data_IF_177231268944
#
_entry.id   IF_177231268944
#
_cell.length_a   1.000
_cell.length_b   1.000
_cell.length_c   1.000
_cell.angle_alpha   90.00
_cell.angle_beta   90.00
_cell.angle_gamma   90.00
#
_symmetry.space_group_name_H-M   'P 1'
#
loop_
_entity.id
_entity.type
_entity.pdbx_description
1 polymer ?
#
# COMPACT_ATOMS: atom_id res chain seq x y z
N UNK A 1 -11.65 -22.31 -14.50
CA UNK A 1 -12.51 -23.25 -13.83
C UNK A 1 -12.26 -24.48 -14.13
N UNK A 2 -12.11 -25.53 -13.32
CA UNK A 2 -12.23 -27.06 -13.41
C UNK A 2 -13.57 -27.26 -13.83
N UNK A 3 -14.19 -28.67 -14.42
CA UNK A 3 -15.13 -29.32 -14.33
C UNK A 3 -15.96 -30.15 -13.35
N UNK A 4 -15.23 -30.14 -12.25
CA UNK A 4 -15.34 -30.55 -11.22
C UNK A 4 -16.18 -29.73 -10.15
N UNK A 5 -15.54 -28.21 -10.09
CA UNK A 5 -16.40 -26.93 -9.60
C UNK A 5 -17.67 -26.36 -10.09
N UNK A 6 -17.88 -26.72 -11.55
CA UNK A 6 -18.77 -26.08 -12.21
C UNK A 6 -19.66 -26.94 -11.69
N UNK A 7 -19.49 -28.55 -11.60
CA UNK A 7 -20.71 -29.74 -11.12
C UNK A 7 -20.90 -29.39 -9.76
N UNK A 8 -20.14 -28.75 -9.27
CA UNK A 8 -20.27 -28.78 -7.64
C UNK A 8 -21.52 -27.48 -7.22
N UNK A 9 -21.31 -26.80 -8.21
CA UNK A 9 -21.95 -25.47 -8.23
C UNK A 9 -23.26 -25.89 -8.76
N UNK A 10 -23.21 -26.53 -9.63
CA UNK A 10 -24.74 -27.47 -10.62
C UNK A 10 -25.58 -27.64 -8.70
N UNK A 11 -24.68 -29.26 -8.05
CA UNK A 11 -25.23 -29.67 -7.48
C UNK A 11 -25.96 -28.40 -6.46
N UNK A 12 -25.07 -27.84 -5.71
CA UNK A 12 -25.47 -27.49 -4.65
C UNK A 12 -26.68 -26.17 -4.88
N UNK A 13 -26.84 -25.64 -6.15
CA UNK A 13 -27.61 -24.54 -6.56
C UNK A 13 -29.01 -24.79 -6.87
N UNK A 14 -28.53 -26.77 -6.83
CA UNK A 14 -30.02 -27.82 -7.08
C UNK A 14 -31.21 -28.00 -5.89
N UNK A 15 -29.76 -28.16 -4.91
CA UNK A 15 -29.80 -28.64 -3.79
C UNK A 15 -30.80 -27.20 -2.67
N UNK A 16 -31.04 -25.98 -3.40
CA UNK A 16 -31.19 -24.63 -2.56
C UNK A 16 -30.25 -23.91 -1.85
N UNK A 17 -28.97 -24.32 -2.14
CA UNK A 17 -27.81 -23.18 -1.09
C UNK A 17 -27.79 -22.08 -2.28
N UNK A 18 -27.99 -20.93 -1.18
CA UNK A 18 -27.77 -19.58 -1.35
C UNK A 18 -26.41 -18.89 -2.31
N UNK A 19 -27.31 -18.29 -3.30
CA UNK A 19 -26.05 -18.18 -4.37
C UNK A 19 -24.66 -17.15 -3.70
N UNK A 20 -25.03 -16.31 -2.23
CA UNK A 20 -23.87 -16.07 -1.75
C UNK A 20 -23.27 -16.59 -0.79
N UNK A 21 -23.75 -18.11 -0.22
CA UNK A 21 -23.34 -19.10 0.32
C UNK A 21 -21.96 -20.17 -0.86
N UNK A 22 -22.56 -19.99 -1.64
CA UNK A 22 -21.76 -20.80 -2.90
C UNK A 22 -20.77 -20.17 -3.51
N UNK A 23 -20.79 -18.29 -3.05
CA UNK A 23 -19.89 -17.64 -3.55
C UNK A 23 -18.58 -17.25 -2.72
N UNK A 24 -19.03 -17.20 -1.46
CA UNK A 24 -18.04 -17.48 -0.48
C UNK A 24 -17.27 -18.67 -0.30
N UNK A 25 -17.92 -20.03 -0.77
CA UNK A 25 -17.25 -21.26 -0.45
C UNK A 25 -16.16 -20.87 -1.60
N UNK A 26 -16.63 -20.73 -3.09
CA UNK A 26 -15.78 -20.20 -4.17
C UNK A 26 -14.83 -19.56 -3.70
N UNK A 27 -14.44 -18.54 -3.15
CA UNK A 27 -13.79 -17.37 -2.86
C UNK A 27 -12.84 -17.75 -2.02
N UNK A 28 -13.21 -18.97 -1.00
CA UNK A 28 -12.54 -19.63 0.01
C UNK A 28 -11.36 -20.62 -0.42
N UNK A 29 -12.01 -21.43 -1.69
CA UNK A 29 -11.34 -21.69 -2.91
C UNK A 29 -10.48 -21.72 -3.62
N UNK A 30 -10.22 -20.43 -3.72
CA UNK A 30 -8.87 -19.42 -4.38
C UNK A 30 -9.61 -18.59 -5.95
N UNK A 31 -11.03 -18.73 -5.51
CA UNK A 31 -11.89 -18.32 -6.85
C UNK A 31 -11.60 -17.19 -7.67
N UNK A 32 -11.85 -16.31 -8.52
CA UNK A 32 -11.38 -14.87 -8.36
C UNK A 32 -12.85 -14.24 -8.82
N UNK A 33 -13.72 -13.33 -8.61
CA UNK A 33 -15.02 -12.39 -8.31
C UNK A 33 -15.59 -12.57 -10.27
N UNK A 34 -14.37 -12.25 -10.77
CA UNK A 34 -14.51 -11.99 -12.24
C UNK A 34 -15.10 -13.66 -12.98
N UNK A 35 -14.92 -14.83 -12.21
CA UNK A 35 -14.68 -16.34 -12.48
C UNK A 35 -16.05 -16.59 -11.97
N UNK A 36 -16.73 -16.53 -11.16
CA UNK A 36 -17.83 -16.56 -10.01
C UNK A 36 -18.88 -16.27 -10.41
N UNK A 37 -19.04 -14.78 -10.81
CA UNK A 37 -20.20 -14.08 -11.01
C UNK A 37 -21.04 -14.50 -12.15
N UNK A 38 -20.61 -14.85 -13.56
CA UNK A 38 -20.62 -15.50 -14.81
C UNK A 38 -21.27 -16.58 -14.45
N UNK A 39 -21.10 -17.69 -13.36
CA UNK A 39 -20.99 -18.75 -13.16
C UNK A 39 -22.24 -18.97 -12.29
N UNK A 40 -22.95 -17.93 -11.12
CA UNK A 40 -23.64 -17.82 -10.38
C UNK A 40 -24.86 -17.23 -10.97
N UNK A 41 -24.46 -16.20 -11.85
CA UNK A 41 -26.02 -15.56 -12.61
C UNK A 41 -26.71 -15.37 -12.10
N UNK A 42 -27.84 -15.55 -12.54
CA UNK A 42 -29.03 -15.14 -11.66
C UNK A 42 -29.60 -15.57 -10.50
N UNK A 43 -28.65 -16.39 -9.88
CA UNK A 43 -28.48 -16.73 -8.58
C UNK A 43 -27.63 -15.78 -7.64
N UNK A 44 -27.64 -14.54 -7.93
CA UNK A 44 -26.94 -13.15 -7.73
C UNK A 44 -27.92 -12.11 -7.97
N UNK A 45 -28.34 -11.55 -7.19
CA UNK A 45 -28.86 -9.83 -7.72
C UNK A 45 -27.72 -8.89 -8.04
N UNK A 46 -27.86 -7.93 -8.62
CA UNK A 46 -27.19 -6.82 -9.44
C UNK A 46 -26.45 -5.98 -8.16
N UNK A 47 -27.25 -6.13 -6.70
CA UNK A 47 -27.04 -5.53 -5.82
C UNK A 47 -26.32 -6.13 -4.76
N UNK A 48 -26.01 -7.61 -5.06
CA UNK A 48 -25.84 -8.67 -4.26
C UNK A 48 -23.99 -9.08 -4.94
N UNK A 49 -24.11 -8.75 -6.12
CA UNK A 49 -22.58 -8.68 -7.07
C UNK A 49 -21.94 -7.45 -6.58
N UNK A 50 -22.61 -6.37 -6.44
CA UNK A 50 -22.00 -5.37 -6.49
C UNK A 50 -21.34 -5.37 -4.82
N UNK A 51 -21.56 -5.69 -4.04
CA UNK A 51 -21.93 -5.55 -2.44
C UNK A 51 -20.83 -6.52 -2.45
N UNK A 52 -20.73 -8.00 -3.07
CA UNK A 52 -19.83 -9.07 -3.22
C UNK A 52 -18.57 -8.90 -3.81
N UNK A 53 -18.55 -7.90 -5.07
CA UNK A 53 -17.56 -7.16 -5.39
C UNK A 53 -16.69 -6.31 -4.52
N UNK A 54 -17.32 -5.85 -3.70
CA UNK A 54 -16.46 -5.14 -2.63
C UNK A 54 -16.12 -5.24 -1.55
N UNK A 55 -16.78 -6.47 -1.46
CA UNK A 55 -16.43 -7.29 -0.08
C UNK A 55 -15.24 -7.72 -0.16
N UNK A 56 -14.99 -8.20 -1.85
CA UNK A 56 -13.68 -9.51 -2.02
C UNK A 56 -12.81 -8.37 -2.92
N UNK A 57 -12.87 -7.50 -3.08
CA UNK A 57 -12.03 -6.87 -3.94
C UNK A 57 -10.92 -6.69 -2.54
N UNK A 58 -11.22 -6.53 -1.71
CA UNK A 58 -10.82 -6.20 -0.16
C UNK A 58 -10.35 -7.71 0.69
N UNK A 59 -10.12 -8.76 0.44
CA UNK A 59 -9.70 -9.32 1.32
C UNK A 59 -8.09 -9.36 1.39
N UNK A 60 -7.68 -8.37 1.72
CA UNK A 60 -6.46 -8.02 1.85
C UNK A 60 -6.20 -8.77 3.29
N UNK A 61 -4.81 -9.28 3.12
CA UNK A 61 -3.80 -9.61 4.29
C UNK A 61 -3.69 -8.26 5.18
N UNK A 62 -4.01 -8.55 6.47
CA UNK A 62 -3.69 -7.40 7.19
C UNK A 62 -2.08 -7.61 7.73
N UNK A 63 -1.55 -6.50 8.10
CA UNK A 63 -0.14 -6.35 8.10
C UNK A 63 0.07 -7.11 9.75
N UNK A 64 0.94 -7.91 9.98
CA UNK A 64 1.22 -8.86 11.10
C UNK A 64 1.34 -7.50 12.55
N UNK A 65 1.89 -6.21 12.41
CA UNK A 65 1.83 -5.48 13.83
C UNK A 65 0.32 -5.02 14.24
N UNK A 66 -0.69 -5.44 13.44
CA UNK A 66 -1.95 -5.50 13.69
C UNK A 66 -2.40 -6.73 14.61
N UNK A 67 -1.59 -7.64 14.80
CA UNK A 67 -1.94 -9.10 15.58
C UNK A 67 -2.85 -9.94 14.95
N UNK A 68 -3.67 -11.01 15.09
CA UNK A 68 -4.50 -11.91 14.67
C UNK A 68 -5.94 -11.44 14.99
N UNK A 69 -6.14 -10.46 15.23
CA UNK A 69 -7.64 -9.77 15.68
C UNK A 69 -8.58 -10.06 14.60
N UNK A 70 -9.12 -11.30 14.75
CA UNK A 70 -9.85 -11.70 13.81
C UNK A 70 -11.50 -11.03 13.80
N UNK A 71 -11.61 -10.08 14.28
CA UNK A 71 -13.12 -9.14 14.38
C UNK A 71 -12.94 -8.67 12.97
N UNK A 72 -13.74 -9.02 11.97
CA UNK A 72 -14.73 -8.59 11.13
C UNK A 72 -15.21 -6.92 11.30
N UNK A 73 -15.06 -6.32 12.01
CA UNK A 73 -15.38 -5.19 12.35
C UNK A 73 -14.39 -4.36 12.92
N UNK A 74 -13.24 -4.57 12.67
CA UNK A 74 -11.96 -3.63 13.54
C UNK A 74 -11.70 -2.35 12.49
N UNK A 75 -12.52 -1.72 12.29
CA UNK A 75 -12.81 -0.39 11.86
C UNK A 75 -11.55 0.77 12.90
N UNK A 76 -11.05 1.50 12.55
CA UNK A 76 -9.98 2.29 13.42
C UNK A 76 -10.65 2.90 14.27
N UNK A 77 -10.24 1.80 15.53
CA UNK A 77 -10.50 2.60 16.71
C UNK A 77 -9.21 2.36 17.82
N UNK A 78 -9.03 3.95 18.06
CA UNK A 78 -8.06 4.37 19.30
C UNK A 78 -6.65 3.24 19.82
N UNK A 79 -5.56 3.45 19.03
CA UNK A 79 -4.27 2.50 19.80
C UNK A 79 -4.74 0.93 19.77
N UNK A 80 -4.30 0.27 19.41
CA UNK A 80 -4.06 -0.68 19.34
C UNK A 80 -2.53 -1.43 20.01
N UNK A 81 -2.17 -1.91 21.29
CA UNK A 81 -0.77 -2.76 21.32
C UNK A 81 -0.76 -3.80 20.57
N UNK A 82 -0.19 -3.90 19.67
CA UNK A 82 0.54 -5.60 19.22
C UNK A 82 1.76 -5.25 20.15
N UNK A 83 2.39 -6.02 20.59
CA UNK A 83 3.33 -6.87 21.56
C UNK A 83 4.43 -6.50 20.55
N UNK A 84 4.81 -5.53 19.31
CA UNK A 84 5.90 -5.29 19.00
C UNK A 84 6.56 -3.83 18.51
N UNK A 85 5.24 -3.13 18.31
CA UNK A 85 5.28 -1.75 17.70
C UNK A 85 4.43 -0.69 18.24
N UNK A 86 4.12 0.12 18.32
CA UNK A 86 2.89 0.99 19.18
C UNK A 86 2.72 1.74 17.68
N UNK A 87 1.05 2.33 17.05
CA UNK A 87 0.31 2.90 15.91
C UNK A 87 -0.05 3.65 16.32
N UNK A 88 -0.33 4.96 15.75
CA UNK A 88 -1.44 5.26 15.94
C UNK A 88 -2.19 5.37 14.44
N UNK A 89 -4.12 5.50 14.58
CA UNK A 89 -4.58 5.35 13.51
C UNK A 89 -5.31 6.22 12.80
N UNK A 90 -5.81 6.11 11.29
CA UNK A 90 -6.36 7.74 10.78
C UNK A 90 -7.68 6.57 10.07
N UNK A 91 -7.98 7.89 9.61
CA UNK A 91 -9.62 7.76 8.68
C UNK A 91 -10.45 6.78 9.35
N UNK A 92 -11.39 6.21 8.60
CA UNK A 92 -13.04 5.40 8.96
C UNK A 92 -12.52 4.22 8.35
N UNK A 93 -14.10 3.48 8.04
CA UNK A 93 -14.34 1.86 7.59
C UNK A 93 -14.03 2.21 6.35
N UNK A 94 -13.62 3.37 5.53
CA UNK A 94 -13.52 3.06 3.89
C UNK A 94 -12.28 3.50 3.46
N UNK A 95 -11.41 4.02 4.22
CA UNK A 95 -9.45 4.46 4.45
C UNK A 95 -9.38 4.18 6.00
N UNK A 96 -8.00 3.60 5.61
CA UNK A 96 -7.51 3.33 7.07
C UNK A 96 -6.05 3.36 7.38
N UNK A 97 -5.20 4.49 7.97
CA UNK A 97 -3.82 5.06 7.96
C UNK A 97 -3.12 4.41 9.67
N UNK A 98 -2.00 4.01 9.21
CA UNK A 98 -1.49 3.69 10.30
C UNK A 98 -0.50 4.38 10.67
N UNK A 99 0.27 4.80 11.45
CA UNK A 99 1.43 5.46 11.67
C UNK A 99 2.24 4.99 12.85
N UNK A 100 3.68 4.17 12.65
CA UNK A 100 4.66 3.60 13.36
C UNK A 100 5.20 4.41 13.57
N UNK A 101 5.66 5.15 14.87
CA UNK A 101 7.01 5.37 15.67
C UNK A 101 7.97 4.46 16.13
N UNK A 102 9.42 4.91 15.86
CA UNK A 102 10.77 3.35 16.21
C UNK A 102 10.39 2.27 15.44
N UNK A 103 9.29 2.52 14.04
CA UNK A 103 9.23 0.78 13.86
C UNK A 103 10.27 1.00 12.75
N UNK A 104 11.21 1.51 12.66
CA UNK A 104 12.92 1.31 12.19
C UNK A 104 14.11 1.97 12.79
N UNK A 105 15.52 1.26 13.01
CA UNK A 105 16.35 1.69 13.49
C UNK A 105 17.03 2.52 13.27
N UNK A 106 17.84 3.41 13.87
CA UNK A 106 17.94 4.88 13.55
C UNK A 106 19.39 4.81 12.45
N UNK A 107 20.01 4.02 13.24
CA UNK A 107 21.12 3.11 12.16
C UNK A 107 21.12 2.84 10.96
N UNK A 108 19.87 1.91 10.51
CA UNK A 108 19.48 1.46 9.42
C UNK A 108 18.98 2.58 8.81
N UNK A 109 17.90 3.78 9.21
CA UNK A 109 17.40 4.59 8.27
C UNK A 109 18.61 6.13 7.51
N UNK A 110 19.40 5.94 8.58
CA UNK A 110 20.87 6.89 8.30
C UNK A 110 21.39 6.00 7.28
N UNK A 111 21.93 5.02 7.00
CA UNK A 111 22.62 3.98 6.43
C UNK A 111 22.05 4.12 4.95
N UNK A 112 20.51 4.11 5.07
CA UNK A 112 19.64 4.42 3.93
C UNK A 112 19.48 5.55 3.37
N UNK A 113 19.32 7.00 4.16
CA UNK A 113 19.22 7.90 3.29
C UNK A 113 20.91 8.42 2.85
N UNK A 114 21.91 7.58 3.65
CA UNK A 114 23.31 7.55 2.95
C UNK A 114 23.62 7.48 1.92
N UNK A 115 22.85 6.40 1.10
CA UNK A 115 23.08 5.38 0.34
C UNK A 115 22.06 6.33 -0.83
N UNK A 116 20.66 6.45 -0.52
CA UNK A 116 20.43 7.13 -1.45
C UNK A 116 20.85 8.72 -1.53
N UNK A 117 21.39 9.50 -0.97
CA UNK A 117 21.88 10.33 -1.59
C UNK A 117 23.29 10.17 -2.52
N UNK A 118 24.24 8.91 -1.98
CA UNK A 118 24.94 8.71 -3.34
C UNK A 118 24.53 8.20 -4.43
N UNK A 119 23.58 7.35 -4.63
CA UNK A 119 23.23 7.12 -5.34
C UNK A 119 21.69 8.12 -6.66
N UNK A 120 22.07 9.26 -6.03
CA UNK A 120 20.64 10.02 -6.78
C UNK A 120 21.16 9.96 -8.59
N UNK A 121 19.83 9.62 -9.14
CA UNK A 121 20.08 10.02 -10.81
C UNK A 121 18.44 10.75 -10.81
N UNK A 122 18.37 11.83 -11.74
CA UNK A 122 17.08 12.06 -12.25
C UNK A 122 16.80 10.98 -12.69
N UNK A 123 15.11 11.06 -12.17
CA UNK A 123 13.87 9.65 -12.36
C UNK A 123 13.73 9.83 -14.39
N UNK A 124 14.17 8.63 -14.69
CA UNK A 124 13.45 8.10 -16.32
C UNK A 124 12.42 7.42 -15.88
N UNK A 125 11.09 8.97 -16.31
CA UNK A 125 9.72 8.30 -15.90
C UNK A 125 9.52 7.20 -17.23
N UNK A 126 9.42 5.97 -16.93
CA UNK A 126 9.11 4.63 -17.94
C UNK A 126 7.30 5.08 -18.44
N UNK A 127 7.22 6.13 -19.03
CA UNK A 127 5.98 6.36 -19.89
C UNK A 127 6.24 6.36 -21.48
N UNK A 128 6.60 6.13 -22.52
CA UNK A 128 6.68 6.43 -24.21
C UNK A 128 5.31 6.85 -24.12
N UNK A 129 4.89 7.75 -24.41
CA UNK A 129 3.68 8.16 -25.29
C UNK A 129 3.85 9.70 -25.78
N UNK A 130 4.41 9.80 -27.07
CA UNK A 130 4.34 10.46 -27.67
C UNK A 130 3.41 11.60 -27.40
N UNK A 131 3.32 12.66 -27.55
CA UNK A 131 2.87 13.48 -27.59
C UNK A 131 1.44 14.54 -26.56
N UNK A 132 2.22 14.10 -25.13
CA UNK A 132 2.14 15.00 -24.26
C UNK A 132 3.25 15.55 -23.39
N UNK A 133 3.24 17.13 -22.93
CA UNK A 133 4.63 17.18 -22.01
C UNK A 133 4.29 16.62 -20.35
N UNK A 134 5.25 15.81 -20.05
CA UNK A 134 5.39 15.18 -18.71
C UNK A 134 5.83 15.94 -17.72
N UNK A 135 5.12 16.31 -17.02
CA UNK A 135 4.74 17.35 -15.62
C UNK A 135 4.41 16.42 -13.98
N UNK A 136 4.63 14.83 -14.60
CA UNK A 136 4.02 14.03 -13.47
C UNK A 136 5.16 14.04 -12.08
N UNK A 137 6.18 14.22 -11.99
CA UNK A 137 7.01 13.27 -10.98
C UNK A 137 8.70 14.60 -11.00
N UNK A 138 8.52 15.20 -10.45
CA UNK A 138 9.91 16.34 -9.98
C UNK A 138 11.29 15.44 -9.31
N UNK A 139 10.97 14.01 -8.70
CA UNK A 139 11.77 13.22 -7.81
C UNK A 139 13.12 12.82 -8.61
N UNK A 140 14.04 12.33 -7.77
CA UNK A 140 15.45 11.71 -8.24
C UNK A 140 14.68 10.16 -7.16
N UNK A 141 15.43 9.25 -8.05
CA UNK A 141 14.82 7.99 -7.99
C UNK A 141 16.53 7.09 -8.15
N UNK A 142 16.47 6.36 -6.36
CA UNK A 142 17.56 5.38 -6.96
C UNK A 142 17.56 4.45 -6.87
N UNK A 143 17.82 3.39 -7.65
CA UNK A 143 17.62 1.99 -7.66
C UNK A 143 18.41 0.92 -6.65
N UNK A 144 17.88 1.62 -5.43
CA UNK A 144 18.77 1.47 -4.20
C UNK A 144 18.83 -0.19 -4.01
N UNK A 145 18.34 -1.17 -4.65
CA UNK A 145 18.94 -2.54 -4.56
C UNK A 145 20.11 -2.81 -5.40
N UNK A 146 19.91 -2.38 -6.48
CA UNK A 146 21.55 -2.60 -7.21
C UNK A 146 22.72 -1.95 -6.92
N UNK A 147 22.52 -1.09 -5.96
CA UNK A 147 23.41 0.16 -5.74
C UNK A 147 23.75 -0.53 -3.90
N UNK A 148 23.40 -1.31 -3.04
CA UNK A 148 23.42 -1.37 -1.62
C UNK A 148 22.86 -2.97 -0.87
N UNK A 149 22.76 -3.85 -2.24
CA UNK A 149 21.84 -4.98 -1.78
C UNK A 149 22.00 -5.67 -0.21
N UNK A 150 22.89 -5.77 0.11
CA UNK A 150 22.92 -5.87 1.76
C UNK A 150 22.11 -5.26 2.78
N UNK A 151 22.04 -3.29 2.40
CA UNK A 151 21.40 -2.58 3.20
C UNK A 151 19.87 -2.44 2.54
N UNK A 152 19.57 -3.01 1.35
CA UNK A 152 18.18 -3.32 0.66
C UNK A 152 17.61 -4.66 1.31
N UNK A 153 18.30 -5.61 1.48
CA UNK A 153 17.57 -7.14 2.17
C UNK A 153 17.34 -6.43 3.62
N UNK A 154 17.62 -6.03 4.90
CA UNK A 154 17.49 -5.58 5.97
C UNK A 154 16.88 -4.88 6.24
N UNK A 155 16.22 -3.76 5.27
CA UNK A 155 15.32 -2.93 4.86
C UNK A 155 14.25 -3.59 4.26
N UNK A 156 14.28 -4.90 3.85
CA UNK A 156 13.30 -5.70 3.24
C UNK A 156 12.64 -6.70 4.20
N UNK A 157 13.64 -7.52 5.34
CA UNK A 157 13.39 -7.92 6.24
C UNK A 157 13.04 -7.27 7.56
N UNK A 158 13.25 -5.96 7.14
CA UNK A 158 12.55 -5.41 8.68
C UNK A 158 11.37 -4.59 8.19
N UNK A 159 10.66 -4.38 6.86
CA UNK A 159 9.46 -4.14 6.40
C UNK A 159 8.56 -5.76 6.06
N UNK A 160 9.26 -6.93 6.11
CA UNK A 160 8.31 -8.25 6.18
C UNK A 160 8.53 -8.83 7.87
N UNK A 161 9.19 -8.49 9.04
CA UNK A 161 8.76 -8.39 9.89
C UNK A 161 7.77 -7.69 10.63
N UNK A 162 7.45 -6.74 9.99
CA UNK A 162 5.91 -5.58 10.23
C UNK A 162 5.11 -6.04 9.94
N UNK A 163 5.16 -6.18 8.31
CA UNK A 163 4.28 -6.90 7.27
C UNK A 163 3.72 -8.16 7.69
N UNK A 164 4.74 -9.02 8.10
CA UNK A 164 4.71 -10.19 7.71
C UNK A 164 4.60 -11.25 7.06
N UNK A 165 4.71 -12.57 6.66
CA UNK A 165 4.74 -13.40 5.46
C UNK A 165 4.28 -13.31 4.32
N UNK A 166 2.93 -13.36 4.99
CA UNK A 166 1.81 -12.88 4.12
C UNK A 166 1.73 -12.15 2.80
N UNK A 167 2.49 -11.15 3.09
CA UNK A 167 3.01 -10.22 2.00
C UNK A 167 4.73 -10.17 1.11
N UNK A 168 5.00 -10.97 1.45
CA UNK A 168 6.67 -11.60 0.92
C UNK A 168 6.52 -11.40 -0.20
N UNK A 169 5.53 -11.41 -1.23
CA UNK A 169 5.79 -10.83 -2.64
C UNK A 169 5.45 -9.30 -3.20
N UNK A 170 5.97 -8.84 -2.20
CA UNK A 170 6.41 -7.16 -1.78
C UNK A 170 7.28 -6.73 -3.53
N UNK A 171 7.05 -5.46 -3.72
CA UNK A 171 7.97 -4.98 -4.84
C UNK A 171 9.12 -4.42 -4.58
N UNK A 172 10.14 -4.41 -5.54
CA UNK A 172 11.80 -3.65 -4.73
C UNK A 172 11.03 -2.58 -3.91
N UNK A 173 12.37 -1.97 -2.80
CA UNK A 173 12.30 -0.98 -2.43
C UNK A 173 11.93 0.76 -2.91
N UNK A 174 11.10 1.20 -3.54
CA UNK A 174 11.40 2.56 -4.13
C UNK A 174 12.40 3.75 -3.57
N UNK A 175 13.16 3.60 -3.70
CA UNK A 175 13.72 5.27 -2.88
C UNK A 175 13.45 6.18 -3.75
N UNK A 176 13.13 7.31 -2.90
CA UNK A 176 12.67 9.02 -3.27
C UNK A 176 13.25 9.99 -2.39
N UNK A 177 14.25 10.82 -3.18
CA UNK A 177 14.44 12.23 -2.72
C UNK A 177 13.87 13.03 -3.17
N UNK A 178 13.11 14.64 -2.43
CA UNK A 178 12.44 15.29 -2.82
C UNK A 178 13.49 16.95 -2.21
N UNK A 179 14.20 17.70 -2.91
CA UNK A 179 14.25 18.43 -2.78
C UNK A 179 13.58 19.47 -2.53
N UNK A 180 13.66 20.65 -2.35
CA UNK A 180 12.77 22.43 -1.97
C UNK A 180 11.84 22.19 -3.47
N UNK A 181 11.26 22.30 -3.16
CA UNK A 181 9.93 22.49 -4.90
C UNK A 181 9.83 21.72 -5.73
N UNK A 182 10.40 20.17 -4.74
CA UNK A 182 9.92 18.86 -5.49
C UNK A 182 8.62 18.45 -4.95
N UNK A 183 7.49 18.10 -5.83
CA UNK A 183 6.07 16.81 -5.20
C UNK A 183 6.09 15.92 -6.13
N UNK A 184 5.17 15.17 -5.26
CA UNK A 184 4.74 14.05 -5.68
C UNK A 184 2.65 14.55 -6.02
N UNK A 185 2.22 14.46 -7.47
CA UNK A 185 1.19 14.84 -7.66
C UNK A 185 0.27 13.43 -7.30
N UNK A 186 -1.06 14.04 -6.77
CA UNK A 186 -1.70 12.91 -6.58
C UNK A 186 -2.15 11.66 -7.67
N UNK A 187 -2.04 10.54 -6.84
CA UNK A 187 -2.27 9.47 -7.51
C UNK A 187 -2.60 8.39 -6.81
N UNK A 188 -2.96 7.36 -7.24
CA UNK A 188 -3.03 6.32 -6.53
C UNK A 188 -2.05 5.17 -6.48
N UNK A 189 -1.90 4.23 -5.48
CA UNK A 189 -0.88 3.64 -5.29
C UNK A 189 -1.47 1.69 -6.10
N UNK A 190 -2.65 1.55 -6.64
CA UNK A 190 -3.37 0.53 -7.12
C UNK A 190 -3.49 1.19 -8.50
N UNK A 191 -2.93 -0.47 -9.64
CA UNK A 191 -3.23 -0.27 -10.70
C UNK A 191 -4.90 -0.01 -11.26
N UNK A 192 -4.81 0.92 -11.97
CA UNK A 192 -6.55 1.38 -12.92
C UNK A 192 -6.97 -0.03 -13.40
N UNK A 193 -7.99 -0.86 -12.85
CA UNK A 193 -8.33 -2.02 -13.88
C UNK A 193 -8.43 -1.48 -15.32
N UNK A 194 -8.57 -2.74 -16.06
CA UNK A 194 -8.52 -1.73 -17.84
C UNK A 194 -7.29 -0.96 -18.13
N UNK A 195 -6.90 -0.37 -17.52
CA UNK A 195 -5.60 -0.07 -17.97
C UNK A 195 -4.47 -1.16 -18.79
N UNK A 196 -3.35 0.08 -19.52
CA UNK A 196 -1.89 -1.63 -19.76
C UNK A 196 -1.27 -1.56 -18.88
N UNK A 197 -0.57 -0.84 -17.81
CA UNK A 197 -0.30 -1.38 -16.90
C UNK A 197 -0.86 -2.16 -15.29
N UNK A 198 -2.32 -2.06 -15.60
CA UNK A 198 -2.96 -3.44 -15.05
C UNK A 198 -2.54 -4.51 -15.51
N UNK A 199 -3.02 -4.88 -16.83
CA UNK A 199 -2.46 -6.19 -17.47
C UNK A 199 -1.00 -6.38 -17.38
N UNK A 200 -0.29 -5.96 -17.02
CA UNK A 200 1.40 -5.82 -17.25
C UNK A 200 1.58 -6.18 -15.85
N UNK A 201 1.32 -5.41 -14.94
CA UNK A 201 1.92 -5.64 -13.63
C UNK A 201 0.90 -6.35 -12.77
N UNK A 202 -0.40 -6.16 -12.53
CA UNK A 202 -1.32 -6.81 -11.77
C UNK A 202 -1.93 -8.51 -12.18
N UNK A 203 -2.00 -8.42 -13.54
CA UNK A 203 -2.49 -9.41 -14.27
C UNK A 203 -1.57 -10.85 -13.82
N UNK A 204 -0.13 -10.46 -13.20
CA UNK A 204 0.11 -12.36 -12.74
C UNK A 204 0.27 -11.99 -11.35
N UNK A 205 0.79 -10.93 -10.88
CA UNK A 205 1.33 -10.35 -9.43
C UNK A 205 0.00 -10.21 -8.43
N UNK A 206 -0.89 -9.73 -9.05
CA UNK A 206 -1.83 -9.06 -8.35
C UNK A 206 -1.96 -7.94 -8.31
N UNK A 207 -3.03 -7.63 -7.46
CA UNK A 207 -2.89 -5.89 -7.23
C UNK A 207 -2.19 -5.43 -6.07
N UNK A 208 -1.59 -4.32 -5.79
CA UNK A 208 -1.22 -3.60 -4.52
C UNK A 208 -2.53 -3.46 -3.44
N UNK A 209 -1.97 -3.69 -2.21
CA UNK A 209 -3.25 -4.31 -1.50
C UNK A 209 -2.74 -3.06 -0.08
N UNK A 210 -1.59 -2.68 -0.03
CA UNK A 210 -0.32 -2.05 1.00
C UNK A 210 0.34 -1.29 0.29
N UNK A 211 0.54 -0.30 1.08
CA UNK A 211 1.72 0.86 0.71
C UNK A 211 2.12 0.69 2.05
N UNK A 212 3.51 0.26 2.01
CA UNK A 212 4.14 1.28 3.72
C UNK A 212 5.04 2.38 3.09
N UNK A 213 4.95 3.70 3.68
CA UNK A 213 5.84 5.14 3.35
C UNK A 213 6.90 4.72 4.42
N UNK A 214 8.20 4.54 4.31
CA UNK A 214 9.25 4.97 5.64
C UNK A 214 9.34 6.66 4.99
N UNK A 215 9.60 7.59 6.18
CA UNK A 215 9.77 9.09 6.54
C UNK A 215 10.68 9.03 7.31
N UNK A 216 11.83 10.00 7.29
CA UNK A 216 12.85 10.40 8.32
C UNK A 216 12.40 11.58 8.77
N UNK A 217 11.44 11.69 10.36
CA UNK A 217 11.39 13.20 10.99
C UNK A 217 12.41 14.24 11.33
N UNK A 218 13.20 14.75 10.56
CA UNK A 218 14.46 15.51 11.02
C UNK A 218 13.66 16.95 11.64
N UNK A 219 13.91 16.90 13.11
CA UNK A 219 13.59 18.37 13.39
C UNK A 219 14.06 19.47 12.84
N UNK A 220 13.58 19.79 12.09
CA UNK A 220 13.68 21.28 11.41
C UNK A 220 14.05 22.59 12.36
N UNK A 221 15.94 22.69 12.53
CA UNK A 221 16.40 23.40 13.22
C UNK A 221 15.65 24.99 13.05
N UNK A 222 14.84 25.67 14.12
CA UNK A 222 14.47 26.52 14.66
C UNK A 222 15.39 27.52 14.07
N UNK A 223 14.77 28.25 13.18
CA UNK A 223 15.80 29.63 12.40
C UNK A 223 16.01 30.39 13.77
N UNK A 224 17.07 30.68 14.39
CA UNK A 224 17.17 31.77 15.37
C UNK A 224 16.54 33.30 15.48
N UNK A 225 15.69 33.33 15.97
CA UNK A 225 14.85 34.82 16.24
C UNK A 225 15.60 35.76 15.71
N UNK A 226 15.72 36.56 15.06
CA UNK A 226 16.18 37.79 15.12
C UNK A 226 16.04 38.73 15.98
N UNK A 227 17.37 39.15 16.88
CA UNK A 227 17.06 40.18 18.24
C UNK A 227 16.28 41.02 17.79
N UNK A 228 15.09 41.82 18.17
CA UNK A 228 14.35 42.87 18.27
C UNK A 228 15.20 44.08 17.95
N UNK A 229 14.68 44.75 16.61
CA UNK A 229 15.81 45.94 16.92
C UNK A 229 15.27 46.96 17.98
N UNK A 230 16.56 47.24 18.72
CA UNK A 230 16.93 48.26 19.83
C UNK A 230 16.30 49.48 19.27
N UNK A 231 15.72 49.98 20.13
CA UNK A 231 14.70 51.11 20.22
C UNK A 231 15.54 51.84 20.97
N UNK A 232 16.72 52.38 20.42
CA UNK A 232 18.14 54.10 20.91
C UNK A 232 17.38 55.12 20.87
N UNK A 233 16.48 55.00 21.82
CA UNK A 233 15.60 56.62 22.13
C UNK A 233 16.28 57.60 21.45
N UNK A 234 16.20 58.22 20.81
CA UNK A 234 16.70 59.69 20.66
C UNK A 234 16.08 60.74 21.51
N UNK A 235 16.60 61.30 22.63
CA UNK A 235 16.46 62.43 23.59
C UNK A 235 17.12 63.35 22.59
N UNK A 236 15.84 64.66 22.36
CA UNK A 236 16.28 65.89 22.67
C UNK A 236 14.97 66.68 21.98
#
# INVERSE_FOLDING_TARGET
MNSTWKRWVLENTLKGVSGKELYLTLIKHGFVHEQIVPLLGANLSAQQTQKLANKYRVSVPLPAFLGDDKSDDSHCSNIRTSETVDYETFGDSDFCVYKLTGGFDSDLCEAAVSSIKKGLRPSTITTVSSDKPQQYRTSSTCDFASLEAGLAERLSDKLKSLMGKVHDTSEPIQAQHYDIDQEFKQHTDYFEPGSSEYSKFAGRRGQRSWTCMVQRTQKRHSKPEKPAPSTSGRGR
#
